data_IF_057071633755
#
_entry.id   IF_057071633755
#
_cell.length_a   1.000
_cell.length_b   1.000
_cell.length_c   1.000
_cell.angle_alpha   90.00
_cell.angle_beta   90.00
_cell.angle_gamma   90.00
#
_symmetry.space_group_name_H-M   'P 1'
#
loop_
_entity.id
_entity.type
_entity.pdbx_description
1 polymer ?
#
# COMPACT_ATOMS: atom_id res chain seq x y z
N UNK A 1 -28.95 -27.38 4.11
CA UNK A 1 -27.77 -27.87 4.45
C UNK A 1 -26.73 -27.03 4.39
N UNK A 2 -26.57 -25.94 5.73
CA UNK A 2 -24.87 -25.25 5.33
C UNK A 2 -23.84 -25.69 5.55
N UNK A 3 -22.87 -25.77 4.49
CA UNK A 3 -21.70 -26.44 4.05
C UNK A 3 -21.02 -25.28 5.48
N UNK A 4 -20.01 -26.04 5.95
CA UNK A 4 -19.29 -25.14 7.19
C UNK A 4 -18.13 -25.02 6.29
N UNK A 5 -17.68 -23.63 6.10
CA UNK A 5 -16.19 -23.13 5.49
C UNK A 5 -15.88 -23.71 6.33
N UNK A 6 -14.81 -24.75 6.63
CA UNK A 6 -13.15 -24.95 6.99
C UNK A 6 -12.34 -24.29 6.12
N UNK A 7 -12.38 -23.12 6.76
CA UNK A 7 -11.02 -22.18 6.61
C UNK A 7 -9.80 -23.24 7.05
N UNK A 8 -8.88 -23.33 6.23
CA UNK A 8 -7.57 -24.00 6.47
C UNK A 8 -6.92 -23.26 7.12
N UNK A 9 -6.72 -23.08 8.91
CA UNK A 9 -6.23 -22.64 9.65
C UNK A 9 -4.52 -22.38 9.20
N UNK A 10 -4.01 -23.83 8.33
CA UNK A 10 -2.18 -23.94 7.95
C UNK A 10 -2.47 -22.92 6.66
N UNK A 11 -3.77 -22.38 5.59
CA UNK A 11 -2.75 -21.48 4.60
C UNK A 11 -3.25 -20.04 5.47
N UNK A 12 -4.00 -19.95 6.37
CA UNK A 12 -4.37 -18.65 6.82
C UNK A 12 -2.51 -18.26 7.69
N UNK A 13 -2.26 -18.95 8.54
CA UNK A 13 -0.67 -19.00 9.06
C UNK A 13 0.41 -18.60 8.23
N UNK A 14 0.54 -19.32 7.44
CA UNK A 14 1.45 -19.63 6.09
C UNK A 14 1.17 -17.71 5.51
N UNK A 15 -0.03 -17.56 5.52
CA UNK A 15 -0.38 -16.01 4.88
C UNK A 15 -0.26 -15.01 5.76
N UNK A 16 -0.27 -15.24 6.65
CA UNK A 16 0.24 -14.06 7.75
C UNK A 16 1.46 -14.22 8.46
N UNK A 17 2.06 -15.54 8.41
CA UNK A 17 3.74 -15.25 8.54
C UNK A 17 4.74 -14.83 6.48
N UNK A 18 4.12 -14.71 5.91
CA UNK A 18 4.50 -14.34 4.84
C UNK A 18 4.42 -12.54 4.89
N UNK A 19 2.77 -12.54 5.47
CA UNK A 19 2.93 -11.13 5.51
C UNK A 19 3.92 -10.31 6.34
N UNK A 20 3.93 -11.14 7.85
CA UNK A 20 4.92 -10.48 8.91
C UNK A 20 6.20 -10.41 8.43
N UNK A 21 6.83 -11.37 7.43
CA UNK A 21 8.12 -11.22 6.84
C UNK A 21 8.93 -10.04 6.25
N UNK A 22 7.27 -10.14 5.09
CA UNK A 22 7.37 -8.95 3.96
C UNK A 22 7.57 -7.85 4.86
N UNK A 23 6.66 -7.42 5.72
CA UNK A 23 6.35 -6.45 6.32
C UNK A 23 8.30 -5.83 7.37
N UNK A 24 8.71 -7.27 7.76
CA UNK A 24 9.97 -7.10 8.57
C UNK A 24 11.29 -6.57 7.77
N UNK A 25 11.17 -7.24 6.11
CA UNK A 25 12.13 -6.98 5.10
C UNK A 25 12.07 -5.93 4.50
N UNK A 26 10.80 -5.37 4.36
CA UNK A 26 10.46 -3.65 3.62
C UNK A 26 10.75 -2.97 4.97
N UNK A 27 10.17 -3.25 6.47
CA UNK A 27 10.95 -2.22 7.63
C UNK A 27 12.17 -2.36 7.20
N UNK A 28 13.13 -3.31 7.22
CA UNK A 28 14.69 -3.07 7.06
C UNK A 28 15.37 -2.73 6.57
N UNK A 29 14.60 -2.66 4.87
CA UNK A 29 15.18 -1.91 4.12
C UNK A 29 14.79 -0.29 3.51
N UNK A 30 13.86 -0.05 4.72
CA UNK A 30 13.30 1.49 4.48
C UNK A 30 14.19 2.14 5.56
N UNK A 31 14.17 1.73 6.81
CA UNK A 31 14.73 2.26 7.90
C UNK A 31 15.73 1.36 8.69
N UNK A 32 16.89 1.04 8.10
CA UNK A 32 17.64 1.15 8.32
C UNK A 32 18.79 0.97 10.13
N UNK A 33 18.21 1.99 10.27
CA UNK A 33 18.02 2.52 11.81
C UNK A 33 17.48 1.40 12.78
N UNK A 34 16.01 1.00 12.48
CA UNK A 34 15.24 0.19 13.22
C UNK A 34 16.16 -1.45 13.70
N UNK A 35 17.04 -1.84 13.02
CA UNK A 35 18.13 -2.78 13.63
C UNK A 35 18.71 -2.67 15.08
N UNK A 36 18.95 -1.58 15.41
CA UNK A 36 19.73 -1.37 16.46
C UNK A 36 18.46 -1.02 17.95
N UNK A 37 17.64 -0.76 17.53
CA UNK A 37 16.39 -0.75 18.78
C UNK A 37 15.26 -1.62 18.74
N UNK A 38 15.78 -2.73 18.59
CA UNK A 38 14.74 -4.20 18.47
C UNK A 38 14.84 -5.08 19.57
N UNK A 39 14.12 -4.73 20.97
CA UNK A 39 13.82 -5.21 21.92
C UNK A 39 12.83 -4.46 22.73
N UNK A 40 12.04 -3.03 22.10
CA UNK A 40 11.04 -2.70 22.64
C UNK A 40 10.28 -2.05 21.42
N UNK A 41 8.98 -2.23 20.73
CA UNK A 41 8.05 -1.59 20.02
C UNK A 41 7.87 -2.29 18.50
N UNK A 42 7.15 -2.81 18.13
CA UNK A 42 6.81 -3.05 16.99
C UNK A 42 6.00 -1.53 16.53
N UNK A 43 6.88 -0.72 16.08
CA UNK A 43 6.16 1.15 16.19
C UNK A 43 4.89 0.68 14.94
N UNK A 44 3.91 1.53 14.71
CA UNK A 44 3.35 1.51 13.72
C UNK A 44 4.12 1.67 12.42
N UNK A 45 3.14 1.05 11.23
CA UNK A 45 4.04 1.67 9.93
C UNK A 45 3.88 2.74 9.92
N UNK A 46 2.76 3.28 10.05
CA UNK A 46 2.73 5.05 10.62
C UNK A 46 4.03 5.44 11.12
N UNK A 47 4.01 5.27 12.16
CA UNK A 47 5.41 5.96 13.02
C UNK A 47 6.54 5.55 12.26
N UNK A 48 6.55 4.30 11.75
CA UNK A 48 8.27 4.48 10.92
C UNK A 48 7.88 5.19 9.77
N UNK A 49 6.85 5.23 8.93
CA UNK A 49 6.75 6.33 7.76
C UNK A 49 6.96 7.74 7.87
N UNK A 50 6.53 8.43 9.21
CA UNK A 50 7.08 9.32 10.15
C UNK A 50 8.56 9.79 10.12
N UNK A 51 9.26 8.55 10.04
CA UNK A 51 10.70 8.45 10.58
C UNK A 51 11.36 8.17 9.23
N UNK A 52 10.90 8.15 7.96
CA UNK A 52 11.76 8.24 7.06
C UNK A 52 12.72 9.28 7.00
N UNK A 53 13.60 9.19 6.37
CA UNK A 53 14.84 10.34 5.89
C UNK A 53 14.42 10.98 5.43
N UNK A 54 14.74 12.08 4.73
CA UNK A 54 14.28 12.78 2.98
C UNK A 54 15.27 11.99 2.00
N UNK A 55 16.40 11.70 2.40
CA UNK A 55 17.73 11.24 1.61
C UNK A 55 17.30 9.55 0.95
N UNK A 56 15.89 9.15 0.89
CA UNK A 56 15.57 8.08 0.32
C UNK A 56 15.49 8.41 -1.22
N UNK A 57 16.29 7.87 -2.02
CA UNK A 57 16.57 8.23 -3.20
C UNK A 57 14.88 7.93 -3.93
N UNK A 58 14.13 8.13 -3.74
CA UNK A 58 13.12 7.85 -4.46
C UNK A 58 12.79 8.06 -5.81
N UNK A 59 12.61 6.50 -7.21
CA UNK A 59 12.82 6.52 -8.12
C UNK A 59 11.39 7.24 -9.21
N UNK A 60 10.95 8.01 -8.29
CA UNK A 60 9.23 8.56 -8.97
C UNK A 60 9.66 8.99 -10.32
N UNK A 61 11.05 10.15 -10.50
CA UNK A 61 11.27 10.87 -11.60
C UNK A 61 11.78 9.34 -13.07
N UNK A 62 11.71 8.26 -12.28
CA UNK A 62 11.93 7.42 -13.59
C UNK A 62 10.34 6.58 -14.20
N UNK A 63 9.55 6.94 -13.41
CA UNK A 63 7.96 6.69 -13.86
C UNK A 63 7.90 7.33 -15.20
N UNK A 64 7.01 6.53 -15.68
CA UNK A 64 6.01 7.05 -16.93
C UNK A 64 5.27 8.20 -16.71
N UNK A 65 4.75 8.82 -15.60
CA UNK A 65 3.89 9.19 -15.52
C UNK A 65 4.31 10.01 -14.09
N UNK A 66 5.10 10.76 -13.77
CA UNK A 66 5.15 11.26 -12.64
C UNK A 66 4.39 12.24 -11.48
N UNK A 67 3.57 12.95 -12.83
CA UNK A 67 2.44 13.66 -12.42
C UNK A 67 1.43 12.46 -11.59
N UNK A 68 1.26 11.72 -11.92
CA UNK A 68 -0.26 10.55 -11.82
C UNK A 68 0.44 10.18 -10.47
N UNK A 69 1.78 9.88 -10.49
CA UNK A 69 2.50 8.87 -8.90
C UNK A 69 2.33 10.32 -7.69
N UNK A 70 2.40 11.65 -8.14
CA UNK A 70 2.36 12.63 -7.13
C UNK A 70 0.80 12.94 -6.66
N UNK A 71 -0.46 12.59 -7.80
CA UNK A 71 -1.78 12.58 -7.16
C UNK A 71 -1.92 11.18 -6.63
N UNK A 72 -1.95 10.18 -6.67
CA UNK A 72 -1.85 9.43 -6.09
C UNK A 72 -1.48 9.14 -5.03
N UNK A 73 -0.27 9.52 -4.65
CA UNK A 73 0.81 9.68 -3.28
C UNK A 73 -0.35 11.07 -2.23
N UNK A 74 -1.03 11.80 -3.21
CA UNK A 74 -1.63 12.63 -2.23
C UNK A 74 -2.71 12.27 -2.07
N UNK A 75 -3.14 11.27 -2.80
CA UNK A 75 -4.97 10.59 -2.17
C UNK A 75 -4.54 9.76 -1.11
N UNK A 76 -3.58 8.56 -1.10
CA UNK A 76 -3.32 7.97 -0.40
C UNK A 76 -2.99 8.64 1.21
N UNK A 77 -2.09 10.11 1.60
CA UNK A 77 -2.10 10.79 2.35
C UNK A 77 -3.27 11.38 2.94
N UNK A 78 -4.28 12.08 2.02
CA UNK A 78 -5.37 12.56 2.17
C UNK A 78 -6.58 11.42 3.11
N UNK A 79 -6.45 10.46 2.51
CA UNK A 79 -7.25 9.23 2.65
C UNK A 79 -6.85 8.40 4.42
N UNK A 80 -5.70 8.31 4.14
CA UNK A 80 -5.00 7.40 5.23
C UNK A 80 -3.92 8.24 6.29
N UNK A 81 -4.69 9.70 6.13
CA UNK A 81 -4.07 10.60 6.98
C UNK A 81 -2.60 10.72 7.39
N UNK A 82 -2.10 10.48 6.30
CA UNK A 82 -0.52 10.12 6.39
C UNK A 82 0.00 11.88 6.46
N UNK A 83 0.78 12.05 7.53
CA UNK A 83 1.42 13.40 7.94
C UNK A 83 3.02 13.53 6.76
N UNK A 84 3.42 12.50 6.16
CA UNK A 84 4.37 12.75 5.42
C UNK A 84 4.38 12.48 3.62
N UNK A 85 5.58 13.13 3.10
CA UNK A 85 5.25 13.73 2.07
C UNK A 85 5.81 12.14 1.27
N UNK A 86 6.81 11.03 2.19
CA UNK A 86 8.15 10.26 1.76
C UNK A 86 7.58 8.66 1.14
N UNK A 87 6.21 8.79 0.67
CA UNK A 87 6.06 7.74 0.06
C UNK A 87 6.82 7.33 -1.57
N UNK A 88 7.22 6.04 -1.61
CA UNK A 88 8.38 5.85 -2.45
C UNK A 88 7.96 4.26 -2.95
N UNK A 89 8.18 4.44 -4.56
CA UNK A 89 7.18 3.71 -5.68
C UNK A 89 7.52 2.44 -4.75
N UNK A 90 8.02 1.33 -3.98
CA UNK A 90 8.01 0.04 -4.09
C UNK A 90 7.45 0.11 -2.55
N UNK A 91 7.33 1.26 -1.92
CA UNK A 91 6.07 0.60 -0.67
C UNK A 91 4.91 -0.19 -1.10
N UNK A 92 4.65 -1.30 -0.40
CA UNK A 92 3.87 -1.77 -0.28
C UNK A 92 2.41 -1.56 0.16
N UNK A 93 1.70 -1.62 -0.88
CA UNK A 93 0.34 -0.60 -0.53
C UNK A 93 -0.84 -1.46 0.02
N UNK A 94 -0.55 -2.60 0.23
CA UNK A 94 -0.98 -3.66 0.94
C UNK A 94 -1.02 -3.17 2.73
N UNK A 95 0.16 -3.09 2.89
CA UNK A 95 0.23 -3.08 4.01
C UNK A 95 0.24 -1.37 5.03
N UNK A 96 0.47 -0.48 3.91
CA UNK A 96 -0.12 1.39 3.82
C UNK A 96 -1.55 0.64 4.00
N UNK A 97 -2.32 0.10 3.39
CA UNK A 97 -3.58 0.34 3.35
C UNK A 97 -4.54 -0.42 4.90
N UNK A 98 -3.91 -1.60 5.38
CA UNK A 98 -4.49 -2.32 6.03
C UNK A 98 -3.62 -1.96 7.14
N UNK A 99 -2.85 -0.74 7.65
CA UNK A 99 -2.25 -0.08 8.24
C UNK A 99 -3.13 0.72 9.14
N UNK A 100 -4.17 1.40 7.91
CA UNK A 100 -5.03 2.69 8.35
C UNK A 100 -6.11 2.05 9.03
N UNK A 101 -6.34 2.23 10.35
CA UNK A 101 -6.60 1.49 11.31
C UNK A 101 -8.54 2.30 11.31
N UNK A 102 -8.78 2.72 10.28
CA UNK A 102 -10.25 3.55 9.80
C UNK A 102 -10.35 3.51 8.47
N UNK A 103 -9.80 3.26 7.40
CA UNK A 103 -9.68 3.48 5.91
C UNK A 103 -11.15 2.28 5.82
N UNK A 104 -12.20 2.83 5.24
CA UNK A 104 -13.27 2.46 4.74
C UNK A 104 -13.16 1.99 2.97
N UNK A 105 -12.81 1.05 2.94
CA UNK A 105 -12.52 0.62 1.27
C UNK A 105 -13.43 1.27 0.42
N UNK A 106 -14.89 1.26 0.59
CA UNK A 106 -15.87 1.90 -0.02
C UNK A 106 -15.87 3.26 -0.37
N UNK A 107 -15.11 4.26 0.48
CA UNK A 107 -14.93 5.62 0.21
C UNK A 107 -13.41 5.97 0.08
N UNK A 108 -12.83 4.85 0.02
CA UNK A 108 -11.14 5.05 -0.64
C UNK A 108 -11.53 4.86 -2.15
N UNK A 109 -12.24 3.79 -2.51
CA UNK A 109 -12.72 3.71 -3.80
C UNK A 109 -13.45 4.76 -4.35
N UNK A 110 -14.93 5.30 -3.83
CA UNK A 110 -14.66 6.72 -4.39
C UNK A 110 -14.16 7.63 -4.79
N UNK A 111 -13.28 7.72 -3.54
CA UNK A 111 -12.06 9.16 -3.65
C UNK A 111 -11.14 8.69 -5.29
N UNK A 112 -10.76 7.48 -5.33
CA UNK A 112 -10.37 7.18 -6.85
C UNK A 112 -10.83 7.56 -7.94
N UNK A 113 -12.23 6.88 -7.77
CA UNK A 113 -13.03 7.08 -8.98
C UNK A 113 -13.13 8.71 -9.27
N UNK A 114 -13.73 8.93 -7.86
CA UNK A 114 -13.65 11.18 -8.32
C UNK A 114 -12.35 11.77 -8.90
N UNK A 115 -11.46 11.19 -8.48
CA UNK A 115 -10.17 12.04 -8.44
C UNK A 115 -9.55 11.29 -9.87
N UNK A 116 -9.60 9.97 -10.39
CA UNK A 116 -8.61 9.29 -11.43
C UNK A 116 -10.01 8.87 -12.50
N UNK A 117 -11.02 9.13 -12.53
CA UNK A 117 -12.29 8.43 -13.44
C UNK A 117 -12.06 6.51 -12.76
N UNK A 118 -11.43 6.24 -12.13
CA UNK A 118 -11.13 4.84 -12.20
C UNK A 118 -11.79 4.10 -11.49
N UNK A 119 -12.89 2.45 -11.84
CA UNK A 119 -13.73 1.90 -10.91
C UNK A 119 -13.08 0.88 -10.26
N UNK A 120 -12.86 0.76 -9.08
CA UNK A 120 -12.38 -0.17 -8.50
C UNK A 120 -13.10 -1.46 -7.63
N UNK A 121 -13.07 -2.47 -7.81
CA UNK A 121 -13.87 -3.79 -7.38
C UNK A 121 -13.16 -4.22 -5.92
N UNK A 122 -14.24 -5.02 -5.69
CA UNK A 122 -13.87 -5.59 -4.19
C UNK A 122 -12.82 -7.05 -4.70
N UNK A 123 -12.61 -7.38 -5.82
CA UNK A 123 -11.73 -8.53 -6.07
C UNK A 123 -10.20 -7.70 -6.40
N UNK A 124 -10.26 -6.90 -6.56
CA UNK A 124 -9.01 -5.83 -7.45
C UNK A 124 -8.63 -5.12 -5.50
N UNK A 125 -9.05 -4.93 -4.83
CA UNK A 125 -9.02 -5.06 -3.22
C UNK A 125 -8.22 -6.07 -3.02
N UNK A 126 -8.93 -7.43 -3.21
CA UNK A 126 -8.26 -8.45 -2.90
C UNK A 126 -6.64 -9.01 -3.69
N UNK A 127 -7.19 -8.62 -4.92
CA UNK A 127 -5.38 -8.83 -5.60
C UNK A 127 -4.44 -8.22 -5.26
N UNK A 128 -4.79 -6.28 -4.62
CA UNK A 128 -3.99 -5.53 -4.16
C UNK A 128 -3.33 -5.98 -2.95
N UNK A 129 -4.46 -6.81 -1.67
CA UNK A 129 -3.74 -7.38 -0.78
C UNK A 129 -2.81 -8.84 -0.83
N UNK A 130 -3.78 -9.67 -1.90
CA UNK A 130 -2.86 -11.06 -1.82
C UNK A 130 -1.46 -10.78 -2.54
N UNK A 131 -1.51 -10.72 -4.08
CA UNK A 131 -0.61 -9.88 -4.77
C UNK A 131 0.75 -8.68 -4.02
N UNK A 132 0.48 -8.14 -3.00
CA UNK A 132 1.45 -7.84 -2.71
C UNK A 132 1.48 -6.40 -3.42
N UNK A 133 0.79 -6.08 -3.96
CA UNK A 133 1.25 -4.36 -4.85
C UNK A 133 1.98 -3.42 -3.78
N UNK A 134 3.03 -2.70 -5.23
CA UNK A 134 3.33 -1.40 -4.20
C UNK A 134 2.43 -0.14 -5.15
N UNK A 135 2.84 1.02 -4.12
CA UNK A 135 2.90 2.13 -4.72
C UNK A 135 2.71 2.27 -6.24
N UNK A 136 3.59 1.79 -6.91
CA UNK A 136 4.04 1.96 -8.19
C UNK A 136 2.98 1.10 -9.27
N UNK A 137 2.67 -0.22 -8.60
CA UNK A 137 1.81 -1.23 -9.45
C UNK A 137 0.59 -0.27 -9.50
N UNK A 138 0.70 0.08 -8.54
CA UNK A 138 -1.17 1.12 -8.37
C UNK A 138 -1.01 1.98 -8.99
N UNK A 139 -0.15 2.89 -9.35
CA UNK A 139 -0.13 3.92 -9.97
C UNK A 139 -0.16 3.29 -12.14
N UNK A 140 0.85 2.60 -11.89
CA UNK A 140 0.62 1.74 -13.36
C UNK A 140 -0.89 1.47 -13.87
N UNK A 141 -1.86 0.39 -12.40
CA UNK A 141 -3.01 0.13 -12.90
C UNK A 141 -3.89 1.53 -13.21
N UNK A 142 -3.27 2.61 -12.60
CA UNK A 142 -4.88 3.29 -12.68
C UNK A 142 -4.30 3.92 -14.08
N UNK A 143 -2.99 4.13 -14.30
CA UNK A 143 -2.54 5.02 -15.92
C UNK A 143 -2.94 3.99 -16.80
N UNK A 144 -2.93 2.54 -17.13
CA UNK A 144 -3.36 1.46 -17.88
C UNK A 144 -4.78 1.68 -18.08
N UNK A 145 -5.60 1.78 -16.87
CA UNK A 145 -7.62 2.47 -17.16
C UNK A 145 -7.53 3.85 -17.89
N UNK A 146 -6.40 4.57 -17.42
CA UNK A 146 -7.13 5.66 -17.72
C UNK A 146 -6.80 5.86 -19.39
N UNK A 147 -5.61 5.16 -19.86
CA UNK A 147 -5.67 5.02 -21.39
C UNK A 147 -6.15 4.31 -22.24
N UNK A 148 -7.20 3.01 -21.47
CA UNK A 148 -7.98 2.31 -22.18
C UNK A 148 -9.40 3.41 -22.39
N UNK A 149 -9.51 4.10 -21.69
CA UNK A 149 -10.65 4.98 -21.64
C UNK A 149 -10.18 6.34 -22.79
N UNK A 150 -9.30 6.40 -23.68
CA UNK A 150 -9.30 7.81 -24.11
C UNK A 150 -9.63 7.03 -25.78
N UNK A 151 -10.21 5.73 -26.23
CA UNK A 151 -10.98 5.50 -27.14
C UNK A 151 -12.19 5.42 -27.04
#
# INVERSE_FOLDING_TARGET
MTVPLHIDENIERQAQAKFSERIARWIKSVFPFIAHESSRSRASVFSQLERRSSGVRSRWDELSNPKLASEVCGLLRRELGLPNDRLIPEDPLDIILESAFQLDRRMFFHAVFERFGVRMSDEEWSAMCTEHWTIEDFVSEIEKRQCLRAD
#
